data_IF_821426971285
#
_entry.id   IF_821426971285
#
_cell.length_a   1.000
_cell.length_b   1.000
_cell.length_c   1.000
_cell.angle_alpha   90.00
_cell.angle_beta   90.00
_cell.angle_gamma   90.00
#
_symmetry.space_group_name_H-M   'P 1'
#
loop_
_entity.id
_entity.type
_entity.pdbx_description
1 polymer ?
#
# COMPACT_ATOMS: atom_id res chain seq x y z
N UNK A 1 0.35 -60.10 -3.20
CA UNK A 1 0.15 -58.16 -2.95
C UNK A 1 1.35 -57.68 -3.86
N UNK A 2 1.06 -56.63 -4.10
CA UNK A 2 1.91 -55.59 -4.64
C UNK A 2 2.47 -54.84 -3.69
N UNK A 3 4.05 -54.77 -3.63
CA UNK A 3 4.54 -53.49 -2.47
C UNK A 3 4.63 -52.61 -3.47
N UNK A 4 3.74 -51.46 -2.89
CA UNK A 4 4.29 -49.88 -3.23
C UNK A 4 4.98 -49.49 -3.08
N UNK A 5 6.34 -49.35 -3.63
CA UNK A 5 7.64 -48.59 -3.28
C UNK A 5 7.35 -47.43 -3.56
N UNK A 6 7.23 -46.34 -2.50
CA UNK A 6 7.41 -44.94 -2.14
C UNK A 6 8.69 -44.65 -3.15
N UNK A 7 8.77 -44.39 -4.66
CA UNK A 7 9.74 -43.48 -4.44
C UNK A 7 9.47 -42.09 -4.75
N UNK A 8 10.61 -41.60 -3.93
CA UNK A 8 10.31 -40.00 -3.37
C UNK A 8 11.24 -39.51 -4.71
N UNK A 9 10.86 -39.08 -5.63
CA UNK A 9 10.68 -38.10 -6.72
C UNK A 9 12.33 -37.39 -6.22
N UNK A 10 13.18 -37.86 -7.10
CA UNK A 10 14.55 -37.16 -6.56
C UNK A 10 14.19 -35.80 -7.02
N UNK A 11 15.09 -35.07 -5.75
CA UNK A 11 14.40 -33.22 -5.86
C UNK A 11 16.01 -33.33 -6.38
N UNK A 12 15.67 -32.91 -8.17
CA UNK A 12 16.73 -32.37 -8.58
C UNK A 12 16.99 -30.79 -8.33
N UNK A 13 17.98 -30.15 -8.08
CA UNK A 13 18.32 -29.16 -7.53
C UNK A 13 17.87 -28.28 -8.27
N UNK A 14 16.48 -27.74 -8.71
CA UNK A 14 16.55 -26.37 -9.73
C UNK A 14 17.26 -25.04 -9.11
N UNK A 15 18.38 -24.92 -10.30
CA UNK A 15 19.00 -23.41 -9.73
C UNK A 15 18.03 -22.88 -9.19
N UNK A 16 18.41 -21.62 -8.41
CA UNK A 16 17.69 -20.80 -7.83
C UNK A 16 17.12 -19.61 -8.47
N UNK A 17 17.56 -19.26 -9.32
CA UNK A 17 16.83 -18.22 -10.60
C UNK A 17 15.79 -18.74 -10.76
N UNK A 18 15.94 -20.33 -10.90
CA UNK A 18 14.50 -20.90 -11.83
C UNK A 18 13.08 -20.99 -10.66
N UNK A 19 13.92 -21.59 -9.77
CA UNK A 19 13.36 -21.52 -8.36
C UNK A 19 12.00 -20.02 -8.26
N UNK A 20 12.99 -18.98 -8.68
CA UNK A 20 12.51 -17.29 -8.56
C UNK A 20 11.45 -17.11 -9.45
N UNK A 21 11.70 -17.75 -11.10
CA UNK A 21 11.48 -17.87 -11.79
C UNK A 21 9.65 -18.18 -11.63
N UNK A 22 9.77 -19.73 -10.91
CA UNK A 22 8.57 -20.71 -11.04
C UNK A 22 7.61 -20.36 -9.97
N UNK A 23 8.32 -20.14 -8.88
CA UNK A 23 7.13 -20.23 -7.64
C UNK A 23 7.15 -18.95 -6.94
N UNK A 24 6.30 -18.64 -6.77
CA UNK A 24 5.18 -17.08 -7.18
C UNK A 24 5.82 -16.79 -5.56
N UNK A 25 5.73 -17.98 -4.22
CA UNK A 25 5.65 -17.42 -2.84
C UNK A 25 7.23 -17.18 -2.89
N UNK A 26 7.83 -17.49 -3.36
CA UNK A 26 9.65 -17.41 -3.16
C UNK A 26 10.18 -15.88 -3.75
N UNK A 27 9.36 -15.87 -4.86
CA UNK A 27 9.46 -14.47 -5.71
C UNK A 27 9.24 -13.63 -4.97
N UNK A 28 7.94 -13.41 -4.03
CA UNK A 28 7.52 -12.23 -3.64
C UNK A 28 7.90 -11.96 -2.27
N UNK A 29 8.06 -13.67 -1.46
CA UNK A 29 9.43 -13.39 -0.55
C UNK A 29 10.49 -12.67 -0.47
N UNK A 30 11.57 -13.07 -1.61
CA UNK A 30 12.81 -12.53 -2.00
C UNK A 30 12.66 -11.02 -2.20
N UNK A 31 12.05 -10.64 -3.43
CA UNK A 31 11.78 -9.08 -3.39
C UNK A 31 11.06 -8.40 -3.00
N UNK A 32 10.30 -8.57 -2.12
CA UNK A 32 9.51 -8.08 -1.20
C UNK A 32 10.79 -7.56 0.02
N UNK A 33 11.56 -8.78 0.25
CA UNK A 33 12.31 -8.46 1.49
C UNK A 33 13.44 -7.17 0.65
N UNK A 34 13.97 -7.89 -0.42
CA UNK A 34 15.56 -6.93 -0.98
C UNK A 34 14.78 -5.23 -1.17
N UNK A 35 13.49 -5.66 -1.71
CA UNK A 35 12.70 -4.25 -1.61
C UNK A 35 12.67 -3.20 -0.56
N UNK A 36 12.34 -4.10 0.65
CA UNK A 36 12.05 -3.35 2.31
C UNK A 36 13.63 -3.06 2.65
N UNK A 37 14.60 -3.78 2.19
CA UNK A 37 15.67 -3.56 2.52
C UNK A 37 16.52 -2.55 2.46
N UNK A 38 16.30 -2.30 0.69
CA UNK A 38 16.60 -0.98 -0.29
C UNK A 38 15.65 0.13 0.65
N UNK A 39 14.57 0.18 0.67
CA UNK A 39 14.09 1.00 0.88
C UNK A 39 14.30 1.96 2.55
N UNK A 40 14.88 0.65 3.34
CA UNK A 40 15.36 1.06 4.93
C UNK A 40 16.96 1.80 4.73
N UNK A 41 17.58 1.48 3.94
CA UNK A 41 18.99 1.79 3.71
C UNK A 41 18.52 3.25 2.62
N UNK A 42 17.73 3.28 2.02
CA UNK A 42 17.27 4.44 1.02
C UNK A 42 16.87 5.76 2.07
N UNK A 43 15.90 5.13 3.31
CA UNK A 43 15.46 6.39 3.93
C UNK A 43 16.41 6.51 5.25
N UNK A 44 17.79 5.77 5.58
CA UNK A 44 18.46 6.07 6.48
C UNK A 44 19.52 7.04 5.80
N UNK A 45 19.65 7.01 4.48
CA UNK A 45 21.05 7.80 3.76
C UNK A 45 19.88 8.81 3.00
N UNK A 46 19.63 9.01 2.34
CA UNK A 46 19.10 10.28 1.71
C UNK A 46 17.46 10.27 2.22
N UNK A 47 16.63 10.39 3.51
CA UNK A 47 14.91 10.18 3.72
C UNK A 47 14.39 11.72 3.17
N UNK A 48 14.91 13.19 3.31
CA UNK A 48 14.34 14.20 2.43
C UNK A 48 14.30 13.57 1.30
N UNK A 49 15.25 13.34 0.28
CA UNK A 49 14.89 12.81 -0.87
C UNK A 49 13.97 11.74 -1.32
N UNK A 50 13.51 10.50 -0.60
CA UNK A 50 13.16 9.38 -0.57
C UNK A 50 11.52 10.56 -0.05
N UNK A 51 11.65 11.39 0.57
CA UNK A 51 10.24 11.64 0.85
C UNK A 51 9.85 12.76 -0.12
N UNK A 52 10.47 13.58 -0.89
CA UNK A 52 10.15 14.85 -2.26
C UNK A 52 10.03 13.70 -3.06
N UNK A 53 10.69 12.74 -3.60
CA UNK A 53 11.13 11.76 -5.08
C UNK A 53 9.85 10.84 -4.96
N UNK A 54 9.64 10.20 -4.10
CA UNK A 54 8.84 8.77 -3.68
C UNK A 54 7.01 9.54 -4.27
N UNK A 55 6.57 10.05 -3.85
CA UNK A 55 5.11 10.23 -3.86
C UNK A 55 5.05 10.96 -5.76
N UNK A 56 6.48 11.04 -5.65
CA UNK A 56 6.45 12.14 -7.68
C UNK A 56 6.38 10.95 -8.08
N UNK A 57 7.32 10.21 -8.39
CA UNK A 57 7.84 8.64 -9.14
C UNK A 57 7.02 8.05 -8.83
N UNK A 58 6.66 7.57 -7.90
CA UNK A 58 5.71 6.00 -7.36
C UNK A 58 3.97 6.79 -6.86
N UNK A 59 3.63 7.79 -6.69
CA UNK A 59 2.78 8.22 -6.14
C UNK A 59 1.41 7.92 -7.12
N UNK A 60 1.09 8.70 -8.16
CA UNK A 60 0.82 8.59 -9.18
C UNK A 60 0.58 6.85 -9.51
N UNK A 61 0.85 5.99 -9.92
CA UNK A 61 1.40 4.69 -10.17
C UNK A 61 0.66 3.87 -8.88
N UNK A 62 0.99 4.37 -7.70
CA UNK A 62 0.34 3.16 -6.48
C UNK A 62 -1.25 3.47 -6.61
N UNK A 63 -1.70 4.91 -6.72
CA UNK A 63 -3.09 5.27 -6.62
C UNK A 63 -3.60 4.61 -7.85
N UNK A 64 -2.99 4.14 -8.77
CA UNK A 64 -3.96 3.48 -10.06
C UNK A 64 -3.89 2.03 -10.05
N UNK A 65 -2.60 1.96 -8.91
CA UNK A 65 -2.86 0.08 -8.53
C UNK A 65 -3.81 0.02 -7.22
N UNK A 66 -3.96 1.03 -6.39
CA UNK A 66 -5.26 0.85 -5.81
C UNK A 66 -6.64 0.77 -5.94
N UNK A 67 -6.60 1.72 -7.41
CA UNK A 67 -8.17 2.21 -8.12
C UNK A 67 -8.33 0.71 -8.77
N UNK A 68 -7.38 0.19 -9.66
CA UNK A 68 -7.71 -1.37 -9.97
C UNK A 68 -7.46 -3.14 -9.05
N UNK A 69 -6.68 -2.65 -8.30
CA UNK A 69 -6.66 -3.86 -7.00
C UNK A 69 -7.93 -3.79 -6.04
N UNK A 70 -8.24 -2.48 -5.39
CA UNK A 70 -9.01 -2.41 -4.79
C UNK A 70 -10.60 -2.05 -4.57
N UNK A 71 -10.87 -1.38 -6.51
CA UNK A 71 -12.18 -0.86 -6.93
C UNK A 71 -12.18 -2.02 -8.25
N UNK A 72 -11.68 -1.92 -9.01
CA UNK A 72 -12.00 -2.14 -10.88
C UNK A 72 -12.49 -3.45 -10.54
N UNK A 73 -10.76 -4.38 -9.80
CA UNK A 73 -10.98 -6.12 -10.18
C UNK A 73 -12.72 -6.44 -9.02
N UNK A 74 -12.37 -5.52 -8.16
CA UNK A 74 -13.58 -6.59 -6.92
C UNK A 74 -14.54 -6.21 -7.66
N UNK A 75 -15.11 -5.35 -9.03
CA UNK A 75 -16.25 -4.76 -9.40
C UNK A 75 -17.20 -3.60 -8.13
N UNK A 76 -16.57 -3.06 -7.24
CA UNK A 76 -16.90 -2.35 -6.60
C UNK A 76 -17.65 -0.76 -7.32
N UNK A 77 -16.74 -0.31 -8.14
CA UNK A 77 -17.42 0.84 -9.02
C UNK A 77 -18.88 0.68 -10.01
N UNK A 78 -19.60 -0.44 -9.94
CA UNK A 78 -20.64 -1.38 -10.43
C UNK A 78 -21.43 -1.14 -9.43
N UNK A 79 -21.30 -0.68 -8.01
CA UNK A 79 -21.98 -0.64 -6.98
C UNK A 79 -22.09 0.74 -6.21
N UNK A 80 -23.23 1.81 -6.81
CA UNK A 80 -23.58 2.92 -6.95
C UNK A 80 -23.38 3.56 -4.91
N UNK A 81 -24.11 2.45 -4.28
CA UNK A 81 -24.00 2.83 -2.56
C UNK A 81 -22.03 2.44 -2.53
N UNK A 82 -21.18 2.01 -2.94
CA UNK A 82 -19.83 1.98 -2.85
C UNK A 82 -19.13 3.03 -3.48
N UNK A 83 -19.83 3.49 -4.96
CA UNK A 83 -19.29 4.63 -5.26
C UNK A 83 -19.35 6.05 -4.42
N UNK A 84 -20.88 5.86 -4.22
CA UNK A 84 -21.04 7.36 -3.39
C UNK A 84 -20.32 7.46 -1.86
N UNK A 85 -20.03 6.63 -1.24
CA UNK A 85 -19.36 6.11 -0.32
C UNK A 85 -17.43 6.76 -0.66
N UNK A 86 -17.04 6.52 -1.50
CA UNK A 86 -15.75 6.87 -1.90
C UNK A 86 -15.75 7.94 -2.16
N UNK A 87 -17.06 9.02 -3.20
CA UNK A 87 -16.68 9.87 -3.59
C UNK A 87 -17.15 10.99 -2.06
N UNK A 88 -18.48 10.74 -1.59
CA UNK A 88 -18.56 11.34 0.02
C UNK A 88 -17.28 11.27 0.85
N UNK A 89 -16.64 10.12 1.41
CA UNK A 89 -14.95 10.22 1.97
C UNK A 89 -14.53 11.34 1.33
N UNK A 90 -13.91 10.86 -0.22
CA UNK A 90 -12.62 11.74 -0.49
C UNK A 90 -13.23 13.64 -0.45
N UNK A 91 -14.73 13.68 -0.48
CA UNK A 91 -14.89 15.48 -0.76
C UNK A 91 -14.96 15.36 0.40
N UNK A 92 -15.43 14.87 1.40
CA UNK A 92 -15.43 14.92 3.38
C UNK A 92 -13.97 15.29 3.22
N UNK A 93 -13.28 14.63 2.91
CA UNK A 93 -11.15 14.81 3.26
C UNK A 93 -11.09 16.17 2.62
N UNK A 94 -11.15 16.51 1.15
CA UNK A 94 -10.90 17.47 0.93
C UNK A 94 -11.80 18.82 1.53
N UNK A 95 -12.83 18.55 2.07
CA UNK A 95 -13.30 20.23 3.60
C UNK A 95 -12.67 19.70 4.66
N UNK A 96 -11.98 19.42 4.60
CA UNK A 96 -10.62 19.19 5.91
C UNK A 96 -11.11 18.47 7.00
N UNK A 97 -12.08 17.37 6.45
CA UNK A 97 -12.57 16.01 8.03
C UNK A 97 -11.75 15.17 8.25
N UNK A 98 -10.29 14.93 6.94
CA UNK A 98 -9.27 14.03 6.82
C UNK A 98 -9.97 12.31 7.35
N UNK A 99 -8.99 12.02 7.78
CA UNK A 99 -9.15 10.17 8.34
C UNK A 99 -10.57 10.12 8.66
N UNK A 100 -11.78 11.20 9.52
CA UNK A 100 -12.79 10.78 9.88
C UNK A 100 -13.60 11.01 8.49
N UNK A 101 -13.39 11.16 7.39
CA UNK A 101 -14.61 11.38 6.16
C UNK A 101 -13.86 9.70 5.58
N UNK A 102 -12.99 9.11 5.71
CA UNK A 102 -12.54 7.71 5.43
C UNK A 102 -13.43 6.76 6.09
N UNK A 103 -13.43 6.94 8.07
CA UNK A 103 -13.91 6.62 8.74
C UNK A 103 -15.37 6.36 8.29
N UNK A 104 -16.20 7.19 8.27
CA UNK A 104 -17.56 7.18 8.07
C UNK A 104 -17.84 7.25 6.61
N UNK A 105 -17.14 6.95 5.76
CA UNK A 105 -17.40 6.08 4.37
C UNK A 105 -17.15 4.66 4.82
N UNK A 106 -16.02 4.41 5.53
CA UNK A 106 -16.19 2.76 6.03
C UNK A 106 -17.27 2.49 6.50
N UNK A 107 -17.74 2.99 7.61
CA UNK A 107 -18.85 2.53 7.67
C UNK A 107 -20.27 2.71 7.67
N UNK A 108 -20.32 3.79 5.95
CA UNK A 108 -21.34 3.54 5.16
C UNK A 108 -21.75 2.32 4.21
N UNK A 109 -20.37 2.50 3.92
CA UNK A 109 -20.43 0.75 3.06
C UNK A 109 -20.67 -0.24 4.00
N UNK A 110 -20.35 -0.55 5.04
CA UNK A 110 -20.68 -1.65 6.08
C UNK A 110 -22.25 -1.90 5.86
N UNK A 111 -22.84 -0.71 5.73
CA UNK A 111 -24.70 -0.89 5.35
C UNK A 111 -24.56 -1.69 4.48
N UNK A 112 -24.31 -1.75 3.47
CA UNK A 112 -24.86 -1.61 1.81
C UNK A 112 -23.85 -2.95 1.57
N UNK A 113 -23.06 -3.64 2.63
CA UNK A 113 -22.38 -4.69 2.48
C UNK A 113 -22.78 -5.99 2.32
N UNK A 114 -22.45 -6.78 1.69
CA UNK A 114 -23.15 -8.11 1.11
C UNK A 114 -22.55 -8.98 2.19
N UNK A 115 -21.84 -9.15 3.81
CA UNK A 115 -22.11 -9.92 4.09
C UNK A 115 -22.36 -10.41 5.60
N UNK A 116 -22.14 -11.10 6.39
CA UNK A 116 -23.35 -11.58 7.36
C UNK A 116 -23.59 -10.31 8.51
N UNK A 117 -24.86 -10.56 8.92
CA UNK A 117 -24.58 -9.26 9.86
C UNK A 117 -24.34 -9.01 10.87
N UNK A 118 -23.79 -10.36 11.71
CA UNK A 118 -22.88 -10.21 12.80
C UNK A 118 -20.98 -10.05 12.23
N UNK A 119 -20.69 -9.84 10.89
CA UNK A 119 -19.34 -9.39 10.66
C UNK A 119 -19.98 -7.91 10.32
N UNK A 120 -20.77 -7.48 9.68
CA UNK A 120 -21.76 -5.95 9.16
C UNK A 120 -21.38 -4.95 10.76
N UNK A 121 -22.17 -6.19 11.93
CA UNK A 121 -22.10 -5.37 13.17
C UNK A 121 -20.85 -4.93 14.09
N UNK A 122 -19.88 -5.80 13.59
CA UNK A 122 -18.47 -5.92 14.43
C UNK A 122 -17.45 -4.92 13.58
N UNK A 123 -17.98 -4.91 12.54
CA UNK A 123 -17.10 -4.05 11.91
C UNK A 123 -17.65 -2.40 11.92
N UNK A 124 -18.87 -2.08 11.79
CA UNK A 124 -19.63 -0.89 12.10
C UNK A 124 -18.79 -0.48 13.60
N UNK A 125 -19.09 -1.13 14.63
CA UNK A 125 -18.78 -1.31 16.06
C UNK A 125 -17.35 -0.71 15.84
N UNK A 126 -16.14 -1.35 15.22
CA UNK A 126 -14.98 -1.09 14.87
C UNK A 126 -14.89 0.73 14.49
N UNK A 127 -15.00 0.35 13.81
CA UNK A 127 -15.38 1.63 12.81
C UNK A 127 -15.66 2.82 13.69
N UNK A 128 -17.02 2.64 14.35
CA UNK A 128 -17.77 3.95 15.25
C UNK A 128 -17.18 3.78 16.44
N UNK A 129 -16.10 3.06 16.70
CA UNK A 129 -15.39 3.17 17.86
C UNK A 129 -13.85 4.12 17.20
N UNK A 130 -13.29 4.01 16.16
CA UNK A 130 -12.02 4.54 15.46
C UNK A 130 -12.78 5.97 15.13
N UNK A 131 -13.94 6.28 14.52
CA UNK A 131 -14.38 7.47 14.55
C UNK A 131 -14.82 8.01 15.26
N UNK A 132 -14.98 7.61 16.56
CA UNK A 132 -15.64 8.55 17.93
C UNK A 132 -14.11 9.00 18.97
N UNK A 133 -12.83 7.76 18.27
CA UNK A 133 -11.48 8.31 18.61
C UNK A 133 -11.16 9.81 18.23
N UNK A 134 -11.01 9.35 17.01
CA UNK A 134 -10.72 10.69 15.85
C UNK A 134 -11.35 11.91 16.41
N UNK A 135 -12.38 11.28 16.33
CA UNK A 135 -13.40 13.18 17.17
C UNK A 135 -12.44 13.80 18.23
N UNK A 136 -11.99 12.70 19.22
CA UNK A 136 -11.92 12.99 20.75
C UNK A 136 -10.08 13.58 20.69
N UNK A 137 -9.23 12.74 19.64
CA UNK A 137 -7.73 12.95 19.16
C UNK A 137 -8.10 14.55 18.08
N UNK A 138 -8.75 15.01 17.81
CA UNK A 138 -8.50 16.27 17.03
C UNK A 138 -7.47 15.85 15.77
N UNK A 139 -6.31 16.98 15.38
CA UNK A 139 -5.50 16.76 14.51
C UNK A 139 -5.00 15.99 14.55
N UNK A 140 -4.55 15.41 15.96
CA UNK A 140 -3.63 14.06 16.29
C UNK A 140 -4.16 12.86 15.22
N UNK A 141 -5.46 12.56 15.31
CA UNK A 141 -5.71 11.40 14.63
C UNK A 141 -5.23 11.59 12.81
N UNK A 142 -5.27 12.83 12.23
CA UNK A 142 -4.69 12.82 10.58
C UNK A 142 -3.15 12.59 10.76
N UNK A 143 -2.47 12.37 11.57
CA UNK A 143 -0.86 12.40 12.45
C UNK A 143 -1.12 10.87 12.11
N UNK A 144 -1.51 10.67 13.16
CA UNK A 144 -1.85 9.04 13.40
C UNK A 144 -1.87 8.24 12.42
N UNK A 145 -3.19 8.48 11.79
CA UNK A 145 -3.62 8.31 10.30
C UNK A 145 -2.24 8.09 9.22
N UNK A 146 -1.27 9.36 9.03
CA UNK A 146 -0.17 9.91 7.97
C UNK A 146 0.69 8.46 8.54
N UNK A 147 0.39 7.85 9.70
CA UNK A 147 1.93 7.01 9.93
C UNK A 147 1.09 5.71 9.89
N UNK A 148 -0.21 5.49 10.44
CA UNK A 148 -0.63 3.87 10.21
C UNK A 148 -1.06 3.64 8.90
N UNK A 149 -1.78 4.30 8.25
CA UNK A 149 -2.00 4.10 6.54
C UNK A 149 -0.69 3.23 6.36
N UNK A 150 0.49 3.57 6.57
CA UNK A 150 1.47 3.14 5.82
C UNK A 150 1.55 1.32 6.01
N UNK A 151 1.11 1.16 7.07
CA UNK A 151 1.01 -0.12 7.80
C UNK A 151 -0.38 -0.82 7.25
N UNK A 152 -1.70 -0.02 6.68
CA UNK A 152 -2.82 -0.63 6.27
C UNK A 152 -2.64 -1.30 5.15
N UNK A 153 -1.42 -1.22 3.98
CA UNK A 153 -0.96 -1.73 2.56
C UNK A 153 -0.65 -2.93 3.34
N UNK A 154 0.30 -3.18 3.99
CA UNK A 154 1.11 -3.97 4.57
C UNK A 154 0.41 -5.30 5.16
N UNK A 155 -0.49 -4.71 6.08
CA UNK A 155 -2.06 -5.64 6.44
C UNK A 155 -3.13 -5.81 5.44
N UNK A 156 -3.14 -5.15 4.40
CA UNK A 156 -3.67 -5.38 3.17
C UNK A 156 -3.32 -6.74 2.48
N UNK A 157 -1.75 -6.51 2.15
CA UNK A 157 -1.64 -7.14 1.51
C UNK A 157 -1.20 -8.54 2.16
N UNK A 158 -0.89 -9.15 3.85
CA UNK A 158 -1.03 -9.49 4.15
C UNK A 158 -2.13 -10.92 4.13
N UNK A 159 -3.60 -9.91 4.60
CA UNK A 159 -4.63 -10.34 3.96
C UNK A 159 -5.54 -11.27 2.50
N UNK A 160 -4.50 -10.64 1.61
CA UNK A 160 -4.15 -10.66 0.26
C UNK A 160 -4.93 -11.85 -0.13
N UNK A 161 -4.21 -13.09 0.18
CA UNK A 161 -4.33 -14.46 0.00
C UNK A 161 -3.88 -15.05 1.22
N UNK A 162 -4.71 -16.49 1.43
CA UNK A 162 -4.05 -17.42 2.35
C UNK A 162 -2.50 -17.56 2.24
N UNK A 163 -1.67 -17.67 3.16
CA UNK A 163 -0.32 -18.35 3.47
C UNK A 163 -0.32 -19.29 3.63
N UNK A 164 0.35 -20.36 2.55
CA UNK A 164 0.42 -21.59 2.86
C UNK A 164 1.88 -21.65 2.90
N UNK A 165 2.95 -21.03 2.74
CA UNK A 165 4.75 -21.06 3.13
C UNK A 165 4.48 -19.82 4.36
N UNK A 166 5.81 -20.37 5.10
CA UNK A 166 6.31 -19.26 5.94
C UNK A 166 7.18 -18.47 5.18
N UNK A 167 7.42 -18.34 3.94
CA UNK A 167 8.30 -17.18 3.22
C UNK A 167 7.90 -16.16 3.75
N UNK A 168 6.61 -16.05 3.43
CA UNK A 168 6.05 -14.28 4.01
C UNK A 168 6.31 -13.94 4.80
N UNK A 169 6.81 -13.93 6.05
CA UNK A 169 6.93 -13.69 6.78
C UNK A 169 8.71 -12.88 6.94
N UNK A 170 9.50 -13.61 6.10
CA UNK A 170 10.76 -12.49 5.78
C UNK A 170 10.38 -10.61 5.17
N UNK A 171 9.60 -10.67 4.22
CA UNK A 171 8.98 -9.43 4.20
C UNK A 171 8.39 -8.53 5.47
N UNK A 172 7.73 -9.00 6.53
CA UNK A 172 7.35 -8.37 7.50
C UNK A 172 8.22 -8.42 8.65
N UNK A 173 8.81 -9.23 8.98
CA UNK A 173 10.30 -9.02 9.97
C UNK A 173 11.37 -8.26 9.47
N UNK A 174 11.49 -8.53 8.22
CA UNK A 174 12.04 -6.91 7.43
C UNK A 174 11.78 -5.75 8.14
N UNK A 175 10.53 -5.44 8.01
CA UNK A 175 9.45 -4.07 8.07
C UNK A 175 9.64 -3.68 9.16
N UNK A 176 9.41 -4.56 10.31
CA UNK A 176 9.22 -4.62 11.71
C UNK A 176 10.64 -4.20 11.99
N UNK A 177 11.49 -5.16 11.54
CA UNK A 177 13.14 -4.70 12.22
C UNK A 177 13.69 -3.24 11.74
N UNK A 178 13.41 -2.70 10.54
CA UNK A 178 14.05 -1.88 10.13
C UNK A 178 13.14 -0.80 10.75
N UNK A 179 11.59 -0.66 11.10
CA UNK A 179 11.41 0.51 11.88
C UNK A 179 11.56 0.22 13.39
N UNK A 180 11.81 -0.76 13.48
CA UNK A 180 12.35 -0.34 15.12
C UNK A 180 13.27 -0.04 15.17
N UNK A 181 15.01 -0.76 14.30
CA UNK A 181 15.85 0.04 14.09
C UNK A 181 15.87 1.74 13.90
N UNK A 182 15.19 2.36 12.80
CA UNK A 182 15.20 3.69 13.09
C UNK A 182 14.32 4.15 14.47
N UNK A 183 13.13 3.66 14.68
CA UNK A 183 12.96 4.51 16.02
C UNK A 183 14.21 4.25 17.48
N UNK A 184 14.98 3.43 17.11
CA UNK A 184 16.01 3.02 18.26
C UNK A 184 17.38 4.08 18.17
N UNK A 185 17.16 4.49 16.30
CA UNK A 185 18.34 5.78 16.19
C UNK A 185 19.38 4.51 15.58
N UNK A 186 19.28 3.49 15.07
CA UNK A 186 20.35 2.27 14.22
C UNK A 186 20.51 3.44 12.69
N UNK A 187 19.76 3.96 12.45
CA UNK A 187 20.10 4.81 11.26
C UNK A 187 21.15 5.85 11.54
N UNK A 188 21.07 6.66 12.79
CA UNK A 188 21.78 8.00 13.07
C UNK A 188 23.25 7.83 12.39
N UNK A 189 24.31 6.80 12.56
CA UNK A 189 25.24 6.91 11.95
C UNK A 189 25.43 7.19 10.73
N UNK A 190 24.39 6.63 9.89
CA UNK A 190 24.55 6.49 8.48
C UNK A 190 24.20 7.59 7.86
N UNK A 191 22.91 8.41 8.53
CA UNK A 191 22.20 9.83 8.38
C UNK A 191 23.47 10.92 8.63
N UNK A 192 24.08 10.32 9.66
CA UNK A 192 25.13 11.34 9.75
C UNK A 192 26.46 11.41 8.64
N UNK A 193 26.73 10.23 8.36
CA UNK A 193 28.10 10.07 7.32
C UNK A 193 27.56 10.66 6.21
N UNK A 194 26.18 10.47 5.32
CA UNK A 194 25.94 11.01 4.35
C UNK A 194 25.19 12.01 4.22
N UNK A 195 24.66 12.89 5.39
CA UNK A 195 24.55 13.98 5.22
C UNK A 195 23.04 14.09 5.21
N UNK A 196 22.11 12.95 5.34
CA UNK A 196 20.92 12.71 4.63
C UNK A 196 19.86 13.55 4.89
N UNK A 197 19.86 14.37 6.16
CA UNK A 197 19.01 15.63 6.81
C UNK A 197 19.31 16.67 5.86
N UNK A 198 20.06 16.61 5.30
CA UNK A 198 19.42 18.12 4.33
C UNK A 198 19.44 17.31 2.71
N UNK A 199 18.90 18.47 1.68
CA UNK A 199 18.16 17.91 0.66
C UNK A 199 18.14 19.42 -0.39
N UNK A 200 19.00 20.29 -0.62
CA UNK A 200 19.04 21.46 -1.32
C UNK A 200 18.86 20.82 -2.83
N UNK A 201 17.73 22.44 -2.58
CA UNK A 201 17.20 22.29 -3.85
C UNK A 201 15.95 21.04 -4.31
N UNK A 202 15.50 20.48 -2.92
CA UNK A 202 14.39 20.13 -3.04
C UNK A 202 13.38 20.94 -2.66
N UNK A 203 13.03 21.73 -1.97
CA UNK A 203 12.42 22.74 -1.21
C UNK A 203 11.94 22.24 -0.23
N UNK A 204 12.17 20.93 0.71
CA UNK A 204 11.66 20.47 1.60
C UNK A 204 12.49 20.75 3.04
N UNK A 205 12.14 20.95 4.03
CA UNK A 205 13.09 21.44 5.37
C UNK A 205 13.23 20.48 5.87
N UNK A 206 13.79 20.11 7.33
CA UNK A 206 13.50 19.05 8.18
C UNK A 206 13.01 19.24 9.23
N UNK A 207 12.72 20.61 9.56
CA UNK A 207 11.68 21.63 10.61
C UNK A 207 10.44 21.38 9.75
N UNK A 208 9.97 21.70 8.58
CA UNK A 208 8.95 21.56 8.48
C UNK A 208 7.61 20.03 8.29
N UNK A 209 8.94 19.17 8.00
CA UNK A 209 8.47 17.94 8.39
C UNK A 209 8.25 16.92 9.61
N UNK A 210 9.26 17.61 10.83
CA UNK A 210 9.26 17.48 12.15
C UNK A 210 7.90 18.11 12.53
N UNK A 211 7.41 19.30 12.36
CA UNK A 211 5.91 19.85 12.56
C UNK A 211 5.29 19.46 11.88
N UNK A 212 4.76 18.36 10.79
CA UNK A 212 3.57 18.15 9.99
C UNK A 212 3.80 16.21 10.47
N UNK A 213 5.05 15.84 10.76
CA UNK A 213 5.28 14.24 10.73
C UNK A 213 5.39 13.51 12.02
N UNK A 214 5.59 14.45 13.07
CA UNK A 214 5.79 14.33 14.53
C UNK A 214 4.76 14.46 15.68
N UNK A 215 4.00 14.49 16.60
CA UNK A 215 3.37 14.62 17.84
C UNK A 215 4.34 15.72 18.80
N UNK A 216 5.76 15.57 18.52
CA UNK A 216 6.69 16.56 19.32
C UNK A 216 7.48 16.99 18.01
N UNK A 217 7.47 18.17 17.52
CA UNK A 217 8.34 18.37 16.75
C UNK A 217 9.92 18.12 16.43
N UNK A 218 10.24 18.71 18.21
CA UNK A 218 11.76 19.11 19.03
C UNK A 218 12.29 17.65 19.22
N UNK A 219 13.69 17.12 18.85
CA UNK A 219 14.58 16.53 19.61
C UNK A 219 14.80 15.03 18.59
N UNK A 220 15.61 14.21 19.14
CA UNK A 220 16.05 13.18 18.42
C UNK A 220 14.41 12.64 17.46
N UNK A 221 13.81 11.73 18.37
CA UNK A 221 12.68 11.10 18.40
C UNK A 221 11.33 11.87 16.94
N UNK A 222 11.22 13.48 16.86
CA UNK A 222 10.94 14.18 15.60
C UNK A 222 11.66 13.82 14.20
N UNK A 223 12.90 13.36 14.31
CA UNK A 223 13.81 13.21 13.38
C UNK A 223 13.14 11.37 13.03
N UNK A 224 13.16 10.63 13.79
CA UNK A 224 12.78 9.25 13.39
C UNK A 224 11.11 9.41 12.97
N UNK A 225 10.68 9.69 13.23
CA UNK A 225 9.43 9.82 13.01
C UNK A 225 9.49 10.27 12.19
N UNK A 226 9.72 11.00 11.34
CA UNK A 226 10.30 11.65 9.74
C UNK A 226 10.75 10.65 8.97
N UNK A 227 11.94 9.85 9.38
CA UNK A 227 12.77 8.79 8.69
C UNK A 227 11.29 7.43 8.94
N UNK A 228 10.77 7.36 9.42
CA UNK A 228 10.09 6.18 9.68
C UNK A 228 9.13 6.72 8.62
N UNK A 229 8.36 7.73 8.24
CA UNK A 229 7.20 7.66 7.39
C UNK A 229 7.98 7.73 6.02
N UNK A 230 8.88 8.39 5.71
CA UNK A 230 9.84 8.15 4.64
C UNK A 230 9.82 6.75 3.97
N UNK A 231 10.29 5.50 5.54
CA UNK A 231 10.67 4.35 5.24
C UNK A 231 9.17 3.36 4.52
N UNK A 232 8.19 3.56 6.03
CA UNK A 232 7.10 3.33 5.94
C UNK A 232 6.16 3.46 4.31
N UNK A 233 6.45 4.88 3.81
CA UNK A 233 5.71 5.15 2.72
C UNK A 233 6.47 4.18 1.10
N UNK A 234 7.89 4.28 1.37
CA UNK A 234 8.18 3.72 0.33
C UNK A 234 8.07 1.86 0.57
N UNK A 235 7.75 1.20 1.49
CA UNK A 235 7.02 0.08 1.88
C UNK A 235 5.54 0.02 1.25
N UNK A 236 4.76 0.81 1.70
CA UNK A 236 3.31 1.01 1.08
C UNK A 236 3.51 1.25 -0.73
N UNK A 237 4.30 2.21 -1.02
CA UNK A 237 4.57 1.46 -2.32
C UNK A 237 4.94 0.29 -2.81
N UNK A 238 5.76 -0.27 -2.63
CA UNK A 238 6.42 -2.09 -2.64
C UNK A 238 5.04 -2.69 -2.69
N UNK A 239 4.22 -2.63 -1.45
CA UNK A 239 2.86 -3.60 -1.36
C UNK A 239 2.37 -3.46 -2.64
N UNK A 240 1.75 -2.12 -2.86
CA UNK A 240 1.16 -1.74 -4.00
C UNK A 240 1.73 -1.88 -5.43
N UNK A 241 2.77 -1.61 -5.53
CA UNK A 241 3.50 -1.66 -6.35
C UNK A 241 4.07 -2.88 -7.23
N UNK A 242 4.54 -3.69 -6.26
CA UNK A 242 5.11 -5.06 -6.63
C UNK A 242 4.79 -6.02 -5.81
N UNK A 243 4.13 -6.12 -4.74
CA UNK A 243 3.60 -7.33 -3.92
C UNK A 243 2.49 -7.58 -4.22
N UNK A 244 1.47 -6.76 -4.30
CA UNK A 244 0.05 -7.09 -4.54
C UNK A 244 -0.23 -7.48 -5.76
N UNK A 245 0.41 -6.94 -6.51
CA UNK A 245 0.04 -7.33 -8.25
C UNK A 245 1.13 -8.60 -8.48
N UNK A 246 1.82 -9.38 -7.85
CA UNK A 246 2.66 -10.63 -7.87
C UNK A 246 1.99 -11.32 -7.54
N UNK A 247 1.20 -11.45 -6.02
CA UNK A 247 0.52 -12.12 -5.60
C UNK A 247 -0.76 -12.79 -5.88
N UNK A 248 -1.40 -11.51 -6.76
CA UNK A 248 -2.70 -11.38 -7.10
C UNK A 248 -2.54 -12.04 -8.56
N UNK A 249 -1.26 -12.66 -9.35
CA UNK A 249 -1.42 -12.81 -10.49
C UNK A 249 -1.90 -14.38 -10.91
N UNK A 250 -2.44 -14.33 -11.67
CA UNK A 250 -3.33 -16.02 -11.72
C UNK A 250 -1.94 -16.94 -12.40
N UNK A 251 -1.43 -16.65 -13.24
CA UNK A 251 -0.03 -17.22 -13.64
C UNK A 251 1.10 -17.66 -12.56
N UNK A 252 1.46 -18.20 -12.30
CA UNK A 252 3.16 -18.85 -11.76
C UNK A 252 4.22 -17.96 -12.72
N UNK A 253 4.23 -17.37 -13.89
CA UNK A 253 4.87 -17.29 -13.99
C UNK A 253 4.94 -15.56 -14.43
N UNK A 254 5.96 -14.94 -14.57
CA UNK A 254 6.03 -12.98 -14.86
C UNK A 254 5.16 -13.31 -16.53
N UNK A 255 4.04 -12.02 -16.57
CA UNK A 255 3.99 -11.59 -17.79
C UNK A 255 5.37 -10.58 -18.07
N UNK A 256 4.90 -10.43 -19.95
CA UNK A 256 5.48 -9.37 -20.31
C UNK A 256 4.81 -7.55 -19.98
N UNK A 257 5.37 -6.98 -20.26
CA UNK A 257 5.39 -5.45 -19.79
C UNK A 257 3.72 -5.07 -21.04
N UNK A 258 4.45 -5.70 -22.10
CA UNK A 258 3.13 -5.54 -23.30
C UNK A 258 1.59 -6.43 -22.54
N UNK A 259 1.80 -7.19 -21.59
CA UNK A 259 0.73 -8.26 -21.88
C UNK A 259 -0.36 -7.23 -20.44
N UNK A 260 1.14 -6.95 -19.42
CA UNK A 260 0.49 -6.23 -18.31
C UNK A 260 -0.27 -5.02 -18.57
N UNK A 261 0.03 -4.09 -19.97
CA UNK A 261 -0.42 -2.92 -20.01
C UNK A 261 -1.42 -3.00 -20.27
N UNK A 262 -2.08 -4.26 -21.37
CA UNK A 262 -3.11 -4.66 -22.04
C UNK A 262 -3.84 -5.17 -20.51
N UNK A 263 -3.65 -5.74 -19.85
CA UNK A 263 -4.37 -6.06 -18.98
C UNK A 263 -4.91 -4.78 -17.86
N UNK A 264 -3.96 -4.32 -17.48
CA UNK A 264 -4.19 -2.91 -16.67
C UNK A 264 -5.78 -2.11 -17.71
N UNK A 265 -5.45 -2.22 -18.51
CA UNK A 265 -5.89 -0.95 -19.64
C UNK A 265 -7.51 -1.96 -19.78
N UNK A 266 -7.84 -3.31 -19.68
CA UNK A 266 -8.74 -4.22 -19.83
C UNK A 266 -9.46 -3.82 -18.30
N UNK A 267 -8.63 -3.41 -17.39
CA UNK A 267 -9.27 -3.39 -15.62
C UNK A 267 -9.80 -2.13 -16.07
N UNK A 268 -9.10 -1.27 -16.03
CA UNK A 268 -9.30 0.48 -15.64
C UNK A 268 -10.03 1.28 -16.97
N UNK A 269 -9.98 0.64 -18.04
CA UNK A 269 -10.30 1.30 -19.20
C UNK A 269 -9.18 2.93 -19.65
N UNK A 270 -9.29 3.33 -20.74
CA UNK A 270 -7.88 4.08 -21.14
C UNK A 270 -8.39 5.03 -20.76
N UNK A 271 -9.30 5.78 -20.35
CA UNK A 271 -9.48 7.17 -19.45
C UNK A 271 -8.84 7.50 -18.86
N UNK A 272 -8.72 6.51 -17.80
CA UNK A 272 -8.09 6.61 -16.51
C UNK A 272 -6.34 6.30 -16.91
N UNK A 273 -6.05 5.72 -17.63
CA UNK A 273 -4.41 5.65 -18.11
C UNK A 273 -4.16 6.81 -18.26
N UNK A 274 -5.04 7.21 -19.29
CA UNK A 274 -4.52 8.58 -19.82
C UNK A 274 -4.50 9.98 -18.62
N UNK A 275 -5.63 9.92 -17.88
CA UNK A 275 -5.88 10.41 -16.83
C UNK A 275 -4.05 10.64 -15.97
N UNK A 276 -3.62 9.41 -16.01
CA UNK A 276 -2.72 8.75 -15.16
C UNK A 276 -1.19 9.10 -16.01
N UNK A 277 -1.14 9.00 -16.88
CA UNK A 277 -0.17 9.15 -17.88
C UNK A 277 -0.09 10.92 -17.52
N UNK A 278 -0.96 11.69 -17.50
CA UNK A 278 -1.46 13.36 -17.71
C UNK A 278 -1.19 13.84 -16.66
N UNK A 279 -1.43 13.28 -15.44
CA UNK A 279 -1.16 13.60 -14.29
C UNK A 279 0.56 13.18 -13.34
N UNK A 280 0.62 12.27 -13.79
CA UNK A 280 2.35 11.83 -14.15
C UNK A 280 3.54 13.27 -14.64
N UNK A 281 2.40 13.42 -15.74
CA UNK A 281 3.45 14.74 -16.37
C UNK A 281 3.19 16.29 -16.44
N UNK A 282 1.91 16.17 -15.27
CA UNK A 282 1.72 17.32 -14.43
C UNK A 282 2.70 17.18 -13.23
N UNK A 283 2.89 16.35 -12.31
CA UNK A 283 3.77 16.40 -11.36
C UNK A 283 5.42 16.81 -11.89
N UNK A 284 5.15 15.88 -12.93
CA UNK A 284 7.03 16.23 -13.03
C UNK A 284 7.64 17.68 -13.58
N UNK A 285 6.59 18.31 -14.92
CA UNK A 285 7.11 19.14 -15.18
C UNK A 285 6.81 20.77 -13.16
N UNK A 286 5.56 20.77 -12.61
CA UNK A 286 5.77 21.12 -11.54
C UNK A 286 6.61 20.57 -10.59
N UNK A 287 7.26 19.40 -10.84
CA UNK A 287 9.07 19.48 -10.35
C UNK A 287 9.97 20.46 -10.78
N UNK A 288 9.92 20.22 -11.82
CA UNK A 288 11.16 20.79 -12.63
C UNK A 288 10.94 22.37 -12.53
N UNK A 289 9.56 22.96 -12.56
CA UNK A 289 9.64 24.30 -12.31
C UNK A 289 9.46 25.52 -11.31
N UNK A 290 8.91 24.47 -10.25
CA UNK A 290 9.32 25.08 -8.85
C UNK A 290 10.17 24.53 -7.68
N UNK A 291 9.72 22.92 -7.43
CA UNK A 291 10.88 22.31 -6.77
C UNK A 291 10.33 20.71 -6.18
N UNK A 292 10.95 19.77 -6.58
CA UNK A 292 10.29 18.90 -5.98
C UNK A 292 9.37 18.39 -4.52
N UNK A 293 9.67 19.69 -3.58
CA UNK A 293 8.61 19.80 -2.20
C UNK A 293 7.81 20.06 -2.65
N UNK A 294 7.63 21.56 -3.37
CA UNK A 294 6.11 21.53 -3.90
C UNK A 294 5.12 21.23 -4.61
N UNK A 295 5.75 20.41 -5.96
CA UNK A 295 5.20 19.49 -6.28
C UNK A 295 4.60 18.05 -5.38
N UNK A 296 5.43 18.13 -4.52
CA UNK A 296 5.26 16.90 -3.91
C UNK A 296 4.22 16.76 -2.54
N UNK A 297 3.82 18.35 -2.11
CA UNK A 297 2.87 19.15 -1.32
C UNK A 297 1.55 18.50 -2.54
N UNK A 298 1.45 19.46 -3.52
CA UNK A 298 0.52 19.11 -4.30
C UNK A 298 -0.01 17.97 -5.30
N UNK A 299 0.62 17.35 -5.32
CA UNK A 299 0.41 15.84 -4.90
C UNK A 299 -0.13 14.96 -3.61
N UNK A 300 0.18 15.29 -2.77
CA UNK A 300 -0.37 14.83 -1.44
C UNK A 300 -1.76 15.27 -1.05
N UNK A 301 -2.18 16.36 -1.53
CA UNK A 301 -3.45 17.29 -1.00
C UNK A 301 -4.96 16.10 -2.29
N UNK A 302 -4.23 15.95 -3.14
CA UNK A 302 -4.68 15.19 -3.94
C UNK A 302 -5.13 13.80 -3.93
N UNK A 303 -3.78 13.25 -2.94
CA UNK A 303 -3.61 11.63 -2.97
C UNK A 303 -4.13 11.43 -2.11
N UNK A 304 -4.48 12.48 -0.46
CA UNK A 304 -5.12 11.89 0.53
C UNK A 304 -6.33 11.11 0.40
N UNK A 305 -7.57 11.14 -0.96
CA UNK A 305 -8.52 10.31 -0.74
C UNK A 305 -7.88 9.07 -0.57
N UNK A 306 -6.59 8.63 -1.16
CA UNK A 306 -6.52 7.41 -1.44
C UNK A 306 -6.78 6.10 0.39
N UNK A 307 -6.01 6.82 1.29
CA UNK A 307 -6.34 6.05 2.54
C UNK A 307 -7.97 5.98 2.74
N UNK A 308 -8.86 7.34 2.21
CA UNK A 308 -9.93 6.37 2.47
C UNK A 308 -10.59 5.55 1.56
N UNK A 309 -9.91 5.35 0.42
CA UNK A 309 -10.31 3.94 -0.76
C UNK A 309 -9.71 3.32 0.23
N UNK A 310 -8.39 2.72 0.79
CA UNK A 310 -8.26 1.78 1.31
C UNK A 310 -9.09 1.02 2.59
N UNK A 311 -9.03 2.34 3.29
CA UNK A 311 -10.46 1.95 4.50
C UNK A 311 -11.99 1.18 4.15
N UNK A 312 -12.63 1.89 2.92
CA UNK A 312 -13.82 1.39 2.15
C UNK A 312 -13.33 0.18 1.96
N UNK A 313 -12.01 -0.22 1.05
CA UNK A 313 -12.03 -1.41 0.48
C UNK A 313 -11.42 -2.50 1.63
N UNK A 314 -10.74 -2.14 2.80
CA UNK A 314 -10.80 -3.17 4.43
C UNK A 314 -12.08 -3.44 5.06
N UNK A 315 -13.20 -2.63 4.76
CA UNK A 315 -14.10 -2.92 5.44
C UNK A 315 -15.18 -3.56 4.87
N UNK A 316 -14.68 -3.89 3.31
CA UNK A 316 -15.59 -4.13 2.36
C UNK A 316 -15.10 -5.81 2.43
N UNK A 317 -13.81 -6.17 2.57
CA UNK A 317 -13.07 -7.25 2.69
C UNK A 317 -13.55 -8.13 4.12
N UNK A 318 -13.31 -7.28 4.69
CA UNK A 318 -13.84 -7.72 6.32
C UNK A 318 -15.18 -8.47 6.36
N UNK A 319 -16.01 -7.62 5.78
CA UNK A 319 -17.60 -8.12 5.73
C UNK A 319 -17.95 -9.20 4.55
N UNK A 320 -17.55 -9.28 3.36
CA UNK A 320 -17.55 -9.80 2.51
C UNK A 320 -16.97 -11.26 2.52
N UNK A 321 -15.60 -11.13 2.76
CA UNK A 321 -14.53 -12.18 3.03
C UNK A 321 -14.18 -12.55 1.80
N UNK A 322 -14.48 -11.59 0.64
CA UNK A 322 -13.89 -12.25 -0.94
C UNK A 322 -12.45 -11.28 -0.87
N UNK A 323 -11.78 -12.96 -0.91
CA UNK A 323 -10.07 -12.67 -1.25
C UNK A 323 -10.26 -12.43 -2.64
N UNK A 324 -9.67 -11.89 -3.19
CA UNK A 324 -9.14 -12.36 -4.74
C UNK A 324 -8.61 -13.62 -5.09
N UNK A 325 -9.11 -15.29 -5.53
CA UNK A 325 -9.30 -16.06 -5.66
C UNK A 325 -9.93 -17.22 -5.63
N UNK A 326 -11.39 -16.72 -5.18
CA UNK A 326 -12.51 -17.60 -5.36
C UNK A 326 -13.51 -17.21 -6.83
N UNK A 327 -13.34 -16.53 -7.43
CA UNK A 327 -14.05 -16.48 -8.52
C UNK A 327 -13.24 -17.04 -9.87
N UNK A 328 -12.29 -17.29 -9.82
CA UNK A 328 -11.82 -18.26 -10.74
C UNK A 328 -11.48 -19.96 -10.47
N UNK A 329 -12.13 -20.10 -9.37
CA UNK A 329 -12.41 -21.41 -9.08
C UNK A 329 -13.54 -22.46 -8.93
N UNK A 330 -14.58 -21.06 -8.50
CA UNK A 330 -15.78 -21.22 -8.68
C UNK A 330 -16.36 -21.69 -10.01
N UNK A 331 -15.68 -21.25 -11.23
CA UNK A 331 -15.83 -21.88 -12.95
C UNK A 331 -15.57 -22.81 -13.42
N UNK A 332 -14.36 -23.55 -12.74
CA UNK A 332 -13.66 -24.58 -12.87
C UNK A 332 -14.56 -25.67 -12.44
N UNK A 333 -15.11 -25.70 -11.32
CA UNK A 333 -15.53 -27.05 -10.63
C UNK A 333 -17.14 -26.88 -11.14
N UNK A 334 -17.84 -25.89 -12.17
CA UNK A 334 -18.91 -26.20 -12.55
C UNK A 334 -19.17 -26.38 -14.24
N UNK A 335 -17.66 -26.56 -14.75
CA UNK A 335 -17.73 -27.36 -15.69
C UNK A 335 -16.58 -28.52 -15.47
N UNK A 336 -16.81 -29.64 -14.97
CA UNK A 336 -16.95 -30.98 -15.00
C UNK A 336 -18.02 -31.52 -15.07
N UNK A 337 -17.97 -32.42 -16.55
CA UNK A 337 -19.39 -33.12 -16.39
C UNK A 337 -19.40 -34.23 -15.94
#
# INVERSE_FOLDING_TARGET
MPSHSNGRPAIRRRGLGRALLVDRDRRVAFLGTISIALAFLGSATFPLWMIALGPLLWGVPHILSDIRYLIARQGYHKRPAVLLAIVGGAAATALGYGVRGGLASAGFVLLFSRGTRARRAVGFAVVAALFGLAQWAGPISDLAFAHLHNFVAVGLWWAWRPRSKSLHYWPLAAFAMGSAAILYGVAEPLLRLTGGLSAPGSGLSLTYLTYSLSPSPIGPMAVRFVILYGFAQAVHYIVWLRLIPEDDRPSPTPRSYSQSYRVLGKDVGSIVLWMTAAGIAVFAVWALVTSAGAARNAYLNVAFFHGDLELVAAALLFSEARLSGSAAHSKETSRAP
#
